data_IF_282258553979
#
_entry.id   IF_282258553979
#
_cell.length_a   1.000
_cell.length_b   1.000
_cell.length_c   1.000
_cell.angle_alpha   90.00
_cell.angle_beta   90.00
_cell.angle_gamma   90.00
#
_symmetry.space_group_name_H-M   'P 1'
#
loop_
_entity.id
_entity.type
_entity.pdbx_description
1 polymer ?
#
# COMPACT_ATOMS: atom_id res chain seq x y z
N UNK A 1 -6.80 22.60 20.20
CA UNK A 1 -6.95 22.28 19.61
C UNK A 1 -8.48 21.50 19.58
N UNK A 2 -8.43 20.90 20.96
CA UNK A 2 -9.65 19.77 21.17
C UNK A 2 -11.22 21.49 20.67
N UNK A 3 -10.95 22.39 21.12
CA UNK A 3 -11.82 23.02 20.91
C UNK A 3 -11.92 23.95 19.46
N UNK A 4 -11.27 24.03 18.67
CA UNK A 4 -11.41 24.33 17.07
C UNK A 4 -12.10 23.19 16.46
N UNK A 5 -12.16 21.73 16.80
CA UNK A 5 -13.10 20.89 16.11
C UNK A 5 -12.59 20.59 14.77
N UNK A 6 -13.74 20.52 14.31
CA UNK A 6 -13.99 20.83 12.29
C UNK A 6 -13.61 21.68 11.59
N UNK A 7 -13.61 23.28 12.25
CA UNK A 7 -13.33 24.28 11.86
C UNK A 7 -12.19 24.69 10.88
N UNK A 8 -10.90 24.05 11.26
CA UNK A 8 -10.08 24.25 10.71
C UNK A 8 -9.42 22.86 9.86
N UNK A 9 -8.37 23.51 8.82
CA UNK A 9 -7.77 22.09 8.18
C UNK A 9 -6.65 21.40 9.70
N UNK A 10 -7.34 20.17 9.33
CA UNK A 10 -5.70 19.10 10.49
C UNK A 10 -4.73 19.69 9.88
N UNK A 11 -4.30 19.93 9.40
CA UNK A 11 -2.78 20.81 9.59
C UNK A 11 -2.22 21.78 10.49
N UNK A 12 -3.29 22.41 10.36
CA UNK A 12 -3.54 23.96 10.87
C UNK A 12 -3.96 23.76 12.38
N UNK A 13 -4.21 23.13 12.83
CA UNK A 13 -5.18 22.15 14.32
C UNK A 13 -3.58 22.04 14.40
N UNK A 14 -2.84 21.04 13.95
CA UNK A 14 -1.50 20.17 14.23
C UNK A 14 -0.37 21.36 14.80
N UNK A 15 -0.29 22.34 13.73
CA UNK A 15 1.00 23.16 13.65
C UNK A 15 0.54 24.02 15.54
N UNK A 16 -0.13 23.99 15.77
CA UNK A 16 -0.40 24.94 16.93
C UNK A 16 0.09 24.11 17.97
N UNK A 17 0.20 22.87 17.96
CA UNK A 17 0.52 21.65 19.10
C UNK A 17 2.09 21.45 18.33
N UNK A 18 2.47 20.69 17.14
CA UNK A 18 3.73 20.45 17.17
C UNK A 18 5.02 21.74 17.09
N UNK A 19 4.09 22.89 16.58
CA UNK A 19 4.96 23.93 15.42
C UNK A 19 5.42 23.27 13.97
N UNK A 20 4.93 22.26 13.79
CA UNK A 20 4.95 21.52 12.48
C UNK A 20 3.42 21.38 11.43
N UNK A 21 3.64 21.90 10.57
CA UNK A 21 2.15 21.75 9.59
C UNK A 21 2.47 19.92 8.68
N UNK A 22 3.51 19.78 9.00
CA UNK A 22 3.42 18.03 7.92
C UNK A 22 3.53 16.90 8.69
N UNK A 23 3.52 16.09 8.32
CA UNK A 23 3.39 14.89 8.91
C UNK A 23 5.00 14.27 9.50
N UNK A 24 5.13 14.37 10.51
CA UNK A 24 6.56 13.95 10.76
C UNK A 24 6.99 12.47 11.87
N UNK A 25 7.04 11.47 11.11
CA UNK A 25 7.05 10.47 11.65
C UNK A 25 8.40 10.06 13.05
N UNK A 26 9.09 10.95 13.09
CA UNK A 26 10.49 11.07 13.71
C UNK A 26 10.39 10.48 15.17
N UNK A 27 8.88 11.37 15.92
CA UNK A 27 8.86 11.32 17.46
C UNK A 27 8.38 9.97 17.71
N UNK A 28 7.66 9.23 16.43
CA UNK A 28 6.93 7.54 16.75
C UNK A 28 8.07 6.65 16.40
N UNK A 29 9.21 6.88 15.65
CA UNK A 29 10.60 5.95 15.40
C UNK A 29 11.54 6.28 16.65
N UNK A 30 11.29 7.50 17.29
CA UNK A 30 12.44 7.95 18.95
C UNK A 30 11.57 7.47 19.72
N UNK A 31 10.39 6.91 20.15
CA UNK A 31 9.76 6.69 20.91
C UNK A 31 9.78 4.71 20.80
N UNK A 32 9.72 4.03 19.77
CA UNK A 32 9.96 2.71 19.58
C UNK A 32 11.73 2.49 19.57
N UNK A 33 12.20 3.25 19.10
CA UNK A 33 14.00 3.30 18.64
C UNK A 33 14.60 2.29 19.97
N UNK A 34 14.49 1.82 21.01
CA UNK A 34 15.07 0.61 22.02
C UNK A 34 14.23 -0.43 21.87
N UNK A 35 13.16 -0.26 21.57
CA UNK A 35 12.69 -1.52 21.10
C UNK A 35 12.91 -2.59 19.98
N UNK A 36 13.06 -1.35 18.83
CA UNK A 36 13.81 -1.69 17.46
C UNK A 36 15.51 -2.20 17.79
N UNK A 37 15.87 -1.69 18.28
CA UNK A 37 17.68 -2.23 18.67
C UNK A 37 17.49 -3.26 18.89
N UNK A 38 16.75 -3.70 20.42
CA UNK A 38 16.24 -4.85 21.00
C UNK A 38 15.80 -5.87 20.07
N UNK A 39 14.90 -5.92 18.90
CA UNK A 39 14.68 -6.52 17.98
C UNK A 39 15.54 -6.75 16.94
N UNK A 40 16.50 -5.78 16.62
CA UNK A 40 16.82 -6.75 15.53
C UNK A 40 18.22 -7.31 15.81
N UNK A 41 18.53 -7.49 17.50
CA UNK A 41 19.42 -7.88 17.97
C UNK A 41 19.29 -9.43 18.33
N UNK A 42 17.79 -9.90 18.71
CA UNK A 42 17.40 -10.84 18.55
C UNK A 42 16.77 -11.74 17.65
N UNK A 43 16.47 -11.07 16.28
CA UNK A 43 16.03 -11.50 15.24
C UNK A 43 17.03 -12.13 14.50
N UNK A 44 18.22 -11.37 14.55
CA UNK A 44 19.62 -11.64 14.07
C UNK A 44 20.11 -13.35 15.08
N UNK A 45 19.83 -13.42 16.17
CA UNK A 45 20.26 -14.03 17.43
C UNK A 45 19.63 -15.56 16.40
N UNK A 46 18.53 -15.56 16.17
CA UNK A 46 17.42 -16.70 15.93
C UNK A 46 17.72 -16.89 14.56
N UNK A 47 18.53 -16.43 13.39
CA UNK A 47 18.29 -16.27 12.15
C UNK A 47 16.39 -16.11 11.68
N UNK A 48 16.08 -15.61 12.50
CA UNK A 48 14.25 -15.25 11.89
C UNK A 48 14.08 -14.87 10.65
N UNK A 49 13.14 -15.02 9.49
CA UNK A 49 13.08 -14.70 8.62
C UNK A 49 11.93 -13.47 8.54
N UNK A 50 12.60 -12.42 8.17
CA UNK A 50 12.02 -10.85 8.24
C UNK A 50 11.57 -10.71 6.77
N UNK A 51 9.78 -10.46 6.88
CA UNK A 51 9.31 -10.52 5.88
C UNK A 51 8.23 -11.66 5.76
N UNK A 52 7.71 -11.66 4.75
CA UNK A 52 6.50 -12.76 3.85
C UNK A 52 6.63 -13.06 2.19
N UNK A 53 6.82 -14.42 1.90
CA UNK A 53 6.38 -14.60 0.85
C UNK A 53 5.30 -14.07 -0.03
N UNK A 54 5.72 -13.71 -1.39
CA UNK A 54 4.70 -12.81 -2.33
C UNK A 54 3.81 -13.80 -2.74
N UNK A 55 2.41 -13.76 -1.93
CA UNK A 55 1.29 -14.25 -2.51
C UNK A 55 0.43 -13.75 -3.79
N UNK A 56 1.16 -14.31 -4.76
CA UNK A 56 0.74 -13.97 -6.68
C UNK A 56 -0.93 -14.02 -6.51
N UNK A 57 -1.52 -14.59 -5.30
CA UNK A 57 -2.99 -15.38 -5.76
C UNK A 57 -4.30 -13.83 -5.94
N UNK A 58 -4.04 -13.11 -5.60
CA UNK A 58 -4.61 -12.00 -5.98
C UNK A 58 -4.08 -10.97 -6.99
N UNK A 59 -3.35 -10.72 -7.37
CA UNK A 59 -2.87 -9.83 -8.36
C UNK A 59 -2.59 -9.88 -9.78
N UNK A 60 -3.66 -11.12 -10.03
CA UNK A 60 -3.25 -11.63 -11.64
C UNK A 60 -4.59 -9.76 -11.88
N UNK A 61 -4.13 -9.27 -12.91
CA UNK A 61 -4.63 -8.26 -13.28
C UNK A 61 -5.96 -9.11 -14.23
N UNK A 62 -6.72 -8.00 -14.31
CA UNK A 62 -7.57 -8.37 -15.38
C UNK A 62 -7.17 -8.66 -16.42
N UNK A 63 -7.13 -9.48 -17.67
CA UNK A 63 -6.81 -9.47 -18.63
C UNK A 63 -7.79 -8.40 -19.49
N UNK A 64 -7.96 -7.21 -19.60
CA UNK A 64 -9.19 -6.46 -20.51
C UNK A 64 -9.11 -6.85 -22.17
N UNK A 65 -8.23 -7.49 -22.44
CA UNK A 65 -7.67 -7.91 -24.18
C UNK A 65 -8.74 -9.04 -24.22
N UNK A 66 -8.92 -9.86 -23.05
CA UNK A 66 -9.56 -11.32 -23.67
C UNK A 66 -10.58 -11.36 -24.12
N UNK A 67 -11.64 -10.09 -23.64
CA UNK A 67 -13.61 -10.21 -24.65
C UNK A 67 -12.72 -9.60 -26.05
N UNK A 68 -11.40 -9.13 -26.12
CA UNK A 68 -11.34 -8.29 -27.69
C UNK A 68 -10.53 -9.15 -28.35
N UNK A 69 -9.86 -10.38 -28.03
CA UNK A 69 -9.53 -11.25 -28.45
C UNK A 69 -10.50 -12.43 -29.04
N UNK A 70 -11.19 -12.78 -27.79
CA UNK A 70 -13.01 -13.76 -27.94
C UNK A 70 -13.57 -13.12 -29.07
N UNK A 71 -13.68 -11.50 -29.42
CA UNK A 71 -14.47 -11.27 -30.09
C UNK A 71 -14.25 -11.29 -31.43
N UNK A 72 -12.69 -11.02 -31.71
CA UNK A 72 -11.97 -10.90 -33.02
C UNK A 72 -11.78 -12.76 -33.67
N UNK A 73 -11.78 -13.65 -32.36
CA UNK A 73 -12.22 -14.80 -32.79
C UNK A 73 -12.96 -15.86 -33.52
N UNK A 74 -14.25 -15.14 -33.14
CA UNK A 74 -15.63 -15.46 -32.84
C UNK A 74 -15.91 -14.92 -34.74
N UNK A 75 -15.48 -13.58 -34.81
CA UNK A 75 -15.88 -12.86 -36.29
C UNK A 75 -14.78 -13.38 -37.31
N UNK A 76 -13.75 -13.99 -36.82
CA UNK A 76 -13.01 -14.34 -37.99
C UNK A 76 -13.58 -16.00 -38.34
N UNK A 77 -14.08 -16.75 -37.62
CA UNK A 77 -14.72 -17.98 -37.73
C UNK A 77 -16.04 -17.75 -38.34
N UNK A 78 -16.37 -16.94 -37.99
CA UNK A 78 -18.02 -16.90 -38.88
C UNK A 78 -17.65 -15.91 -40.26
N UNK A 79 -16.51 -15.14 -40.35
CA UNK A 79 -16.63 -15.01 -42.01
C UNK A 79 -15.93 -16.27 -42.55
N UNK A 80 -15.22 -17.15 -42.31
CA UNK A 80 -14.70 -18.61 -42.81
C UNK A 80 -16.06 -19.48 -43.17
N UNK A 81 -17.26 -18.88 -43.01
CA UNK A 81 -18.49 -20.10 -43.05
C UNK A 81 -19.64 -19.33 -44.29
N UNK A 82 -18.83 -17.94 -44.64
CA UNK A 82 -19.73 -17.41 -45.48
C UNK A 82 -19.07 -17.11 -46.45
N UNK A 83 -18.20 -17.75 -47.04
CA UNK A 83 -17.35 -17.54 -48.55
C UNK A 83 -17.26 -19.18 -48.44
#
# INVERSE_FOLDING_TARGET
>A
MLEMGSSRPWPDAMEKITGQRNMNASALIEYFMPLTKWLQVENAKYDEFIGWEENNKYCEKEDKNSFTNLARGIFRFASSYFI
#
